data_IF_380223094912
#
_entry.id   IF_380223094912
#
_cell.length_a   1.000
_cell.length_b   1.000
_cell.length_c   1.000
_cell.angle_alpha   90.00
_cell.angle_beta   90.00
_cell.angle_gamma   90.00
#
_symmetry.space_group_name_H-M   'P 1'
#
loop_
_entity.id
_entity.type
_entity.pdbx_description
1 polymer ?
#
# COMPACT_ATOMS: atom_id res chain seq x y z
N UNK A 1 21.39 -22.50 -22.11
CA UNK A 1 21.28 -23.17 -20.71
C UNK A 1 20.74 -24.28 -20.84
N UNK A 2 20.73 -25.23 -22.04
CA UNK A 2 20.17 -26.67 -21.82
C UNK A 2 20.78 -27.98 -20.76
N UNK A 3 22.46 -27.12 -20.58
CA UNK A 3 23.25 -27.84 -19.65
C UNK A 3 22.93 -27.98 -18.22
N UNK A 4 22.57 -26.45 -18.40
CA UNK A 4 21.91 -26.58 -16.36
C UNK A 4 20.43 -27.02 -16.30
N UNK A 5 19.62 -27.22 -17.48
CA UNK A 5 18.22 -27.92 -17.43
C UNK A 5 18.40 -29.36 -16.96
N UNK A 6 19.44 -29.79 -18.01
CA UNK A 6 19.94 -31.17 -17.51
C UNK A 6 20.76 -31.69 -16.60
N UNK A 7 21.09 -30.52 -15.51
CA UNK A 7 21.36 -30.62 -14.16
C UNK A 7 20.41 -30.76 -13.08
N UNK A 8 19.33 -30.34 -13.46
CA UNK A 8 18.01 -30.12 -12.78
C UNK A 8 17.74 -28.49 -12.37
N UNK A 9 18.51 -27.91 -12.96
CA UNK A 9 18.09 -26.08 -12.93
C UNK A 9 19.73 -24.93 -12.33
N UNK A 10 19.09 -23.62 -12.00
CA UNK A 10 20.35 -22.94 -11.72
C UNK A 10 20.69 -23.45 -9.72
N UNK A 11 21.59 -23.62 -9.48
CA UNK A 11 22.02 -23.49 -8.33
C UNK A 11 22.00 -21.65 -7.37
N UNK A 12 22.11 -20.95 -8.46
CA UNK A 12 22.21 -19.41 -7.83
C UNK A 12 21.27 -18.68 -8.84
N UNK A 13 20.52 -17.71 -8.62
CA UNK A 13 19.58 -17.07 -9.62
C UNK A 13 20.01 -15.76 -8.94
N UNK A 14 20.11 -14.57 -9.22
CA UNK A 14 20.59 -13.26 -8.80
C UNK A 14 20.00 -11.95 -9.56
N UNK A 15 18.65 -11.46 -8.99
CA UNK A 15 18.73 -10.51 -10.14
C UNK A 15 17.54 -9.26 -9.53
N UNK A 16 17.62 -8.16 -10.32
CA UNK A 16 16.26 -6.90 -10.19
C UNK A 16 15.40 -7.20 -11.02
N UNK A 17 14.00 -8.06 -10.92
CA UNK A 17 13.28 -7.56 -11.77
C UNK A 17 12.27 -6.73 -12.08
N UNK A 18 12.10 -6.46 -13.14
CA UNK A 18 10.95 -5.48 -13.57
C UNK A 18 10.29 -5.19 -12.42
N UNK A 19 10.00 -3.73 -11.67
CA UNK A 19 8.77 -3.44 -11.19
C UNK A 19 7.74 -2.68 -11.57
N UNK A 20 7.49 -3.18 -13.03
CA UNK A 20 6.36 -2.54 -13.77
C UNK A 20 5.44 -3.66 -13.93
N UNK A 21 3.71 -2.81 -14.20
CA UNK A 21 3.09 -3.46 -14.68
C UNK A 21 2.59 -3.41 -16.35
N UNK A 22 2.74 -4.16 -17.14
CA UNK A 22 2.47 -4.09 -18.46
C UNK A 22 0.92 -3.10 -18.66
N UNK A 23 0.96 -2.05 -19.41
CA UNK A 23 0.65 -0.48 -19.54
C UNK A 23 0.41 0.07 -21.29
N UNK A 24 -0.19 -0.42 -21.89
CA UNK A 24 0.27 0.86 -22.96
C UNK A 24 0.12 2.41 -22.78
N UNK A 25 1.15 2.89 -22.98
CA UNK A 25 1.39 4.69 -22.81
C UNK A 25 0.86 4.68 -23.83
N UNK A 26 -0.17 4.97 -24.39
CA UNK A 26 -1.14 5.49 -25.21
C UNK A 26 -0.08 6.99 -25.98
N UNK A 27 0.02 7.50 -24.82
CA UNK A 27 0.16 9.34 -25.42
C UNK A 27 1.74 8.63 -25.58
N UNK A 28 2.67 8.39 -25.30
CA UNK A 28 3.78 7.76 -25.52
C UNK A 28 4.10 7.28 -27.37
N UNK A 29 2.65 6.44 -27.53
CA UNK A 29 2.60 6.03 -29.09
C UNK A 29 2.58 7.27 -29.77
N UNK A 30 1.30 7.81 -29.47
CA UNK A 30 0.47 8.85 -29.97
C UNK A 30 1.96 10.25 -30.50
N UNK A 31 2.63 9.86 -29.38
CA UNK A 31 3.98 11.29 -29.80
C UNK A 31 4.75 10.96 -30.56
N UNK A 32 4.97 9.79 -31.57
CA UNK A 32 6.08 9.43 -32.47
C UNK A 32 5.42 10.01 -33.49
N UNK A 33 3.84 10.51 -33.98
CA UNK A 33 4.01 10.98 -35.07
C UNK A 33 3.16 12.53 -34.74
N UNK A 34 3.12 13.09 -33.71
CA UNK A 34 2.97 14.04 -32.80
C UNK A 34 2.94 14.47 -31.86
N UNK A 35 4.39 15.21 -31.10
CA UNK A 35 5.17 15.50 -30.26
C UNK A 35 4.34 16.04 -29.08
N UNK A 36 3.22 16.71 -29.54
CA UNK A 36 2.47 17.17 -28.70
C UNK A 36 1.83 16.37 -27.51
N UNK A 37 1.86 15.41 -27.49
CA UNK A 37 1.46 14.45 -26.45
C UNK A 37 2.30 14.15 -25.72
N UNK A 38 3.55 14.23 -25.79
CA UNK A 38 4.74 14.19 -24.92
C UNK A 38 5.31 15.58 -24.19
N UNK A 39 4.96 16.23 -24.64
CA UNK A 39 5.82 18.13 -24.29
C UNK A 39 4.56 18.47 -23.64
N UNK A 40 3.32 18.22 -23.92
CA UNK A 40 2.37 18.95 -23.19
C UNK A 40 2.19 18.43 -21.60
N UNK A 41 2.00 19.10 -20.73
CA UNK A 41 2.48 18.67 -19.07
C UNK A 41 1.06 18.34 -18.60
N UNK A 42 0.68 17.59 -18.69
CA UNK A 42 -0.88 17.23 -17.97
C UNK A 42 -2.07 18.12 -18.86
N UNK A 43 -1.80 17.71 -20.08
CA UNK A 43 -3.13 17.89 -20.74
C UNK A 43 -4.83 17.79 -20.25
N UNK A 44 -5.74 18.92 -20.45
CA UNK A 44 -6.86 18.20 -19.98
C UNK A 44 -7.60 17.15 -20.82
N UNK A 45 -8.55 16.08 -20.13
CA UNK A 45 -9.08 15.39 -21.13
C UNK A 45 -9.40 16.17 -22.43
N UNK A 46 -10.19 16.76 -22.49
CA UNK A 46 -10.89 17.30 -23.30
C UNK A 46 -9.97 17.85 -24.52
N UNK A 47 -8.79 18.35 -24.14
CA UNK A 47 -7.94 18.70 -25.35
C UNK A 47 -7.43 17.10 -26.13
N UNK A 48 -7.00 16.03 -24.88
CA UNK A 48 -7.01 14.96 -25.83
C UNK A 48 -7.87 14.21 -26.44
N UNK A 49 -9.25 14.64 -25.97
CA UNK A 49 -9.91 14.39 -27.02
C UNK A 49 -10.59 14.43 -28.50
N UNK A 50 -9.76 15.93 -28.57
CA UNK A 50 -9.82 16.75 -29.79
C UNK A 50 -8.84 15.93 -30.69
N UNK A 51 -7.06 16.42 -29.90
CA UNK A 51 -6.42 16.12 -30.81
C UNK A 51 -6.34 14.53 -31.35
N UNK A 52 -6.71 13.77 -30.84
CA UNK A 52 -7.04 12.11 -30.73
C UNK A 52 -6.76 11.70 -31.97
N UNK A 53 -8.15 12.70 -32.84
CA UNK A 53 -7.96 11.52 -34.34
C UNK A 53 -7.61 12.48 -35.03
N UNK A 54 -6.82 13.73 -35.11
CA UNK A 54 -6.23 14.44 -35.84
C UNK A 54 -4.67 13.90 -35.80
N UNK A 55 -4.01 13.00 -34.39
CA UNK A 55 -2.66 12.49 -34.44
C UNK A 55 -3.03 10.87 -35.30
N UNK A 56 -4.21 10.00 -35.02
CA UNK A 56 -4.39 8.88 -35.46
C UNK A 56 -4.79 9.16 -37.07
N UNK A 57 -4.99 10.22 -37.67
CA UNK A 57 -4.69 10.60 -39.39
C UNK A 57 -4.10 10.61 -40.09
N UNK A 58 -2.72 10.53 -39.00
CA UNK A 58 -1.28 11.06 -39.08
C UNK A 58 -1.07 9.48 -40.26
N UNK A 59 -0.34 9.57 -41.40
CA UNK A 59 0.71 8.02 -41.67
C UNK A 59 1.53 7.49 -40.43
N UNK A 60 0.72 6.05 -40.59
CA UNK A 60 1.34 4.58 -39.71
C UNK A 60 1.05 5.04 -38.27
N UNK A 61 1.01 6.52 -37.77
CA UNK A 61 0.26 6.31 -36.27
C UNK A 61 -0.45 5.69 -35.81
N UNK A 62 -1.83 5.13 -36.39
CA UNK A 62 -3.03 4.65 -36.19
C UNK A 62 -1.93 3.09 -36.56
N UNK A 63 -1.35 2.45 -36.61
CA UNK A 63 -0.57 1.11 -36.89
C UNK A 63 0.09 1.10 -35.49
N UNK A 64 0.85 2.08 -35.60
CA UNK A 64 2.00 1.87 -34.69
C UNK A 64 1.11 1.99 -33.03
N UNK A 65 0.06 2.79 -33.08
CA UNK A 65 -0.95 2.60 -31.63
C UNK A 65 -1.53 1.12 -31.36
N UNK A 66 -1.63 0.57 -32.26
CA UNK A 66 -2.57 -0.72 -32.79
C UNK A 66 -1.71 -2.12 -32.01
N UNK A 67 -0.54 -2.18 -32.80
CA UNK A 67 0.65 -2.68 -32.83
C UNK A 67 1.04 -2.55 -31.24
N UNK A 68 1.55 -1.22 -30.65
CA UNK A 68 2.11 -1.33 -29.45
C UNK A 68 0.89 -1.48 -28.20
N UNK A 69 -0.09 -1.59 -28.77
CA UNK A 69 -1.95 -1.98 -27.66
C UNK A 69 -1.59 -3.08 -27.44
N UNK A 70 -1.36 -3.73 -29.16
CA UNK A 70 -1.81 -5.81 -29.21
C UNK A 70 -0.32 -6.33 -28.41
N UNK A 71 0.77 -5.65 -28.23
CA UNK A 71 1.81 -6.35 -27.81
C UNK A 71 1.80 -6.49 -26.10
N UNK A 72 1.15 -5.36 -25.76
CA UNK A 72 1.24 -5.25 -24.23
C UNK A 72 -0.90 -6.08 -23.85
N UNK A 73 -1.16 -6.06 -24.38
CA UNK A 73 -2.32 -7.11 -24.35
C UNK A 73 -2.22 -8.76 -24.40
N UNK A 74 -1.08 -9.12 -25.31
CA UNK A 74 -1.07 -10.37 -25.62
C UNK A 74 0.26 -10.95 -24.07
N UNK A 75 1.00 -9.81 -24.02
CA UNK A 75 1.68 -10.19 -22.87
C UNK A 75 0.87 -10.44 -21.57
N UNK A 76 -0.55 -9.60 -21.31
CA UNK A 76 -1.13 -9.42 -20.07
C UNK A 76 -1.70 -11.01 -20.29
N UNK A 77 -2.52 -11.20 -21.25
CA UNK A 77 -2.75 -12.59 -21.65
C UNK A 77 -1.85 -13.88 -21.19
N UNK A 78 -0.54 -14.08 -22.02
CA UNK A 78 0.01 -14.68 -21.41
C UNK A 78 0.93 -14.80 -19.98
N UNK A 79 0.43 -13.83 -19.41
CA UNK A 79 0.60 -13.46 -17.90
C UNK A 79 -0.15 -14.14 -17.08
N UNK A 80 -1.27 -13.96 -17.40
CA UNK A 80 -2.97 -14.62 -17.29
C UNK A 80 -3.23 -16.04 -16.87
N UNK A 81 -2.16 -16.59 -18.18
CA UNK A 81 -2.22 -17.87 -18.30
C UNK A 81 -2.58 -19.19 -17.26
N UNK A 82 -3.00 -19.01 -16.75
CA UNK A 82 -3.29 -20.19 -15.76
C UNK A 82 -2.58 -21.81 -15.35
N UNK A 83 -1.92 -21.82 -17.29
CA UNK A 83 -1.83 -23.08 -17.40
C UNK A 83 0.09 -22.64 -17.48
N UNK A 84 0.49 -21.58 -17.65
CA UNK A 84 1.69 -21.21 -17.65
C UNK A 84 2.14 -20.75 -16.19
N UNK A 85 1.32 -19.81 -15.73
CA UNK A 85 0.97 -19.02 -14.58
C UNK A 85 0.60 -18.92 -13.72
N UNK A 86 0.45 -20.93 -12.97
CA UNK A 86 -1.02 -20.68 -12.02
C UNK A 86 -0.63 -20.16 -11.09
N UNK A 87 0.40 -19.17 -10.47
CA UNK A 87 0.17 -18.53 -9.17
C UNK A 87 -0.05 -16.89 -9.11
N UNK A 88 -0.03 -16.87 -10.76
CA UNK A 88 -0.93 -15.31 -10.92
C UNK A 88 -1.72 -15.12 -11.22
N UNK A 89 -2.97 -13.63 -10.67
CA UNK A 89 -4.27 -13.96 -11.29
C UNK A 89 -4.18 -12.38 -11.69
N UNK A 90 -5.35 -12.15 -12.64
CA UNK A 90 -5.71 -10.45 -12.72
C UNK A 90 -4.54 -10.07 -13.65
N UNK A 91 -3.82 -8.66 -13.71
CA UNK A 91 -2.94 -7.86 -14.15
C UNK A 91 -1.72 -8.13 -13.74
N UNK A 92 -1.21 -8.75 -13.28
CA UNK A 92 0.22 -9.04 -12.42
C UNK A 92 1.74 -7.94 -12.66
N UNK A 93 1.97 -7.57 -12.00
CA UNK A 93 3.22 -6.42 -12.43
C UNK A 93 4.46 -8.04 -12.52
N UNK A 94 5.48 -7.40 -13.49
CA UNK A 94 6.29 -8.23 -14.00
C UNK A 94 7.41 -9.34 -13.40
N UNK A 95 7.78 -8.42 -12.16
CA UNK A 95 8.40 -9.08 -10.87
C UNK A 95 7.49 -10.76 -10.54
N UNK A 96 6.73 -10.43 -10.24
CA UNK A 96 5.55 -11.57 -9.71
C UNK A 96 6.13 -12.73 -10.83
N UNK A 97 5.85 -13.03 -12.24
CA UNK A 97 6.26 -13.73 -13.07
C UNK A 97 7.36 -13.90 -12.95
N UNK A 98 8.48 -13.21 -12.66
CA UNK A 98 10.05 -13.69 -12.98
C UNK A 98 9.93 -14.66 -11.78
N UNK A 99 9.44 -14.04 -10.35
CA UNK A 99 9.56 -14.76 -8.97
C UNK A 99 8.85 -16.09 -9.50
N UNK A 100 8.24 -16.89 -10.41
CA UNK A 100 7.54 -17.98 -10.87
C UNK A 100 8.25 -18.52 -11.18
N UNK A 101 9.25 -17.66 -12.34
CA UNK A 101 10.25 -18.57 -13.14
C UNK A 101 11.22 -19.00 -12.37
N UNK A 102 11.88 -18.01 -11.92
CA UNK A 102 13.28 -18.46 -10.85
C UNK A 102 12.49 -19.58 -9.72
N UNK A 103 11.65 -19.88 -9.58
CA UNK A 103 10.85 -21.06 -8.59
C UNK A 103 11.68 -22.31 -9.68
N UNK A 104 10.41 -22.52 -10.90
CA UNK A 104 10.86 -23.39 -11.73
C UNK A 104 11.81 -23.64 -12.70
N UNK A 105 12.91 -22.86 -12.53
CA UNK A 105 13.99 -22.67 -12.72
C UNK A 105 15.27 -23.10 -12.20
N UNK A 106 14.83 -23.49 -10.59
CA UNK A 106 16.17 -23.63 -9.72
C UNK A 106 16.37 -24.92 -9.50
N UNK A 107 17.44 -25.56 -8.81
CA UNK A 107 17.77 -26.93 -8.81
C UNK A 107 17.30 -27.28 -7.82
N UNK A 108 17.26 -28.07 -7.25
CA UNK A 108 16.74 -28.76 -6.19
C UNK A 108 17.23 -27.92 -4.32
N UNK A 109 18.50 -27.95 -4.66
CA UNK A 109 19.52 -27.08 -3.53
C UNK A 109 19.50 -25.91 -3.69
N UNK A 110 19.01 -25.35 -5.02
CA UNK A 110 19.08 -23.96 -5.45
C UNK A 110 18.73 -22.80 -4.75
N UNK A 111 19.41 -21.75 -4.67
CA UNK A 111 18.94 -20.28 -3.94
C UNK A 111 18.78 -19.22 -4.91
N UNK A 112 17.72 -18.38 -4.59
CA UNK A 112 17.32 -17.18 -5.55
C UNK A 112 17.70 -16.05 -4.44
N UNK A 113 17.73 -14.96 -5.09
CA UNK A 113 17.67 -13.40 -4.29
C UNK A 113 17.24 -12.60 -5.23
N UNK A 114 16.18 -12.24 -4.53
CA UNK A 114 15.46 -11.08 -5.68
C UNK A 114 15.21 -9.72 -5.19
N UNK A 115 15.57 -8.77 -5.45
CA UNK A 115 15.28 -7.66 -5.29
C UNK A 115 13.72 -6.49 -5.97
N UNK A 116 12.68 -6.88 -5.40
CA UNK A 116 11.62 -6.52 -5.88
C UNK A 116 10.42 -5.81 -4.85
N UNK A 117 9.46 -4.90 -5.35
CA UNK A 117 8.36 -4.64 -4.75
C UNK A 117 7.61 -5.81 -3.92
N UNK A 118 6.68 -5.51 -2.21
CA UNK A 118 6.15 -5.80 -1.58
C UNK A 118 4.71 -5.93 -1.61
N UNK A 119 4.37 -5.55 -2.72
CA UNK A 119 3.03 -5.90 -3.10
C UNK A 119 2.20 -6.99 -3.04
N UNK A 120 2.47 -8.09 -3.38
CA UNK A 120 2.06 -9.87 -3.41
C UNK A 120 2.16 -10.04 -1.82
N UNK A 121 2.39 -9.37 -1.44
CA UNK A 121 2.42 -10.19 0.29
C UNK A 121 0.64 -9.46 0.96
N UNK A 122 0.66 -8.31 0.69
CA UNK A 122 -0.88 -7.58 0.96
C UNK A 122 -1.67 -7.59 -0.04
N UNK A 123 -2.13 -7.85 -1.05
CA UNK A 123 -2.65 -7.94 -2.37
C UNK A 123 -3.87 -8.97 -2.30
N UNK A 124 -4.96 -8.70 -2.20
CA UNK A 124 -5.85 -9.56 -1.80
C UNK A 124 -6.34 -10.40 -2.82
N UNK A 125 -6.06 -9.85 -3.84
CA UNK A 125 -6.42 -10.89 -5.50
C UNK A 125 -5.59 -11.92 -5.26
N UNK A 126 -4.08 -12.04 -4.51
CA UNK A 126 -2.75 -13.11 -4.91
C UNK A 126 -2.85 -13.69 -3.41
N UNK A 127 -3.31 -14.56 -2.84
CA UNK A 127 -3.53 -15.09 -2.17
C UNK A 127 -2.43 -16.48 -2.36
N UNK A 128 -2.70 -17.00 -3.68
CA UNK A 128 -1.82 -18.42 -4.21
C UNK A 128 -0.68 -17.60 -4.31
N UNK A 129 -0.02 -16.87 -4.40
CA UNK A 129 1.11 -16.46 -4.78
C UNK A 129 2.20 -16.09 -3.55
N UNK A 130 1.00 -15.36 -2.86
CA UNK A 130 1.80 -15.35 -1.38
C UNK A 130 1.96 -16.65 -0.24
N UNK A 131 0.96 -17.92 -0.50
CA UNK A 131 1.41 -18.89 0.60
C UNK A 131 2.44 -19.71 -0.30
N UNK A 132 2.57 -19.91 -1.98
CA UNK A 132 3.62 -20.23 -2.46
C UNK A 132 5.17 -19.37 -1.75
N UNK A 133 4.88 -18.19 -1.89
CA UNK A 133 5.92 -16.83 -1.26
C UNK A 133 6.34 -17.44 0.04
N UNK A 134 5.58 -17.95 1.11
CA UNK A 134 6.21 -18.60 2.19
C UNK A 134 6.72 -19.35 2.50
N UNK A 135 6.24 -20.19 0.97
CA UNK A 135 7.05 -22.06 1.23
C UNK A 135 9.11 -21.88 1.20
N UNK A 136 8.84 -20.73 0.29
CA UNK A 136 9.95 -20.70 -0.78
C UNK A 136 10.97 -19.39 -0.10
N UNK A 137 10.36 -18.77 0.54
CA UNK A 137 10.99 -17.97 1.40
C UNK A 137 12.10 -18.16 2.64
N UNK A 138 13.02 -17.51 2.06
CA UNK A 138 14.00 -18.28 3.25
C UNK A 138 14.56 -16.84 4.35
N UNK A 139 14.60 -15.74 3.39
CA UNK A 139 15.19 -14.49 4.24
C UNK A 139 14.33 -13.26 3.77
N UNK A 140 13.97 -12.42 3.95
CA UNK A 140 13.17 -11.36 3.93
C UNK A 140 13.42 -9.68 4.29
N UNK A 141 14.19 -9.05 3.67
CA UNK A 141 14.48 -7.50 4.53
C UNK A 141 13.90 -6.45 3.56
N UNK A 142 12.77 -6.22 4.45
CA UNK A 142 11.85 -5.13 3.73
C UNK A 142 12.41 -4.07 4.03
N UNK A 143 12.75 -2.85 3.04
CA UNK A 143 13.48 -1.72 2.90
C UNK A 143 12.65 -0.87 2.73
N UNK A 144 12.16 0.41 3.15
CA UNK A 144 11.17 2.03 2.75
C UNK A 144 12.51 2.81 1.80
N UNK A 145 12.17 2.88 0.16
CA UNK A 145 13.28 3.98 0.14
C UNK A 145 14.01 5.61 0.47
N UNK A 146 13.36 5.50 1.64
CA UNK A 146 13.78 7.16 2.19
C UNK A 146 14.58 7.43 2.03
N UNK A 147 15.78 6.92 2.32
CA UNK A 147 17.08 7.08 1.81
C UNK A 147 17.74 7.48 0.53
N UNK A 148 16.78 7.16 -0.56
CA UNK A 148 16.53 7.07 -2.15
C UNK A 148 17.65 6.19 -2.05
N UNK A 149 17.94 5.27 -2.16
CA UNK A 149 18.80 4.26 -2.72
C UNK A 149 18.55 3.55 -3.79
N UNK A 150 17.35 4.07 -4.59
CA UNK A 150 16.66 3.80 -6.00
C UNK A 150 16.21 5.07 -5.83
N UNK A 151 16.00 5.23 -7.73
CA UNK A 151 15.48 6.78 -8.21
C UNK A 151 14.00 6.33 -8.04
N UNK A 152 13.18 6.26 -7.33
CA UNK A 152 11.59 6.46 -7.03
C UNK A 152 11.30 6.45 -5.94
N UNK A 153 9.73 6.90 -5.85
CA UNK A 153 9.32 7.81 -4.86
C UNK A 153 10.20 7.62 -3.41
N UNK A 154 10.03 8.06 -2.51
CA UNK A 154 10.97 7.35 -1.42
C UNK A 154 10.30 6.73 -0.29
N UNK A 155 8.76 6.46 -0.68
CA UNK A 155 7.63 5.92 -0.03
C UNK A 155 7.90 4.10 -0.27
N UNK A 156 8.04 4.28 -1.20
CA UNK A 156 8.33 2.67 -2.21
C UNK A 156 8.76 1.73 -1.02
N UNK A 157 8.27 0.90 -0.63
CA UNK A 157 8.89 -0.19 -0.20
C UNK A 157 9.29 -1.00 -1.41
N UNK A 158 10.33 -1.63 -1.00
CA UNK A 158 10.43 -3.09 -1.16
C UNK A 158 11.49 -3.76 -1.17
N UNK A 159 11.78 -5.21 -1.29
CA UNK A 159 12.41 -6.16 -0.32
C UNK A 159 13.59 -6.85 -1.05
N UNK A 160 14.53 -7.53 -0.51
CA UNK A 160 15.84 -8.69 -0.58
C UNK A 160 14.86 -9.68 -0.45
N UNK A 161 14.76 -10.40 -0.86
CA UNK A 161 13.74 -12.13 -0.84
C UNK A 161 15.29 -13.22 -1.05
N UNK A 162 15.35 -13.92 -0.25
CA UNK A 162 16.01 -15.45 -0.80
C UNK A 162 15.55 -16.50 -0.43
N UNK A 163 15.26 -16.55 -1.86
CA UNK A 163 13.85 -18.31 -1.66
C UNK A 163 15.05 -19.30 -2.11
N UNK A 164 14.51 -20.26 -1.60
CA UNK A 164 14.87 -21.83 -1.97
C UNK A 164 13.68 -22.49 -2.79
N UNK A 165 13.89 -24.03 -2.56
CA UNK A 165 13.08 -25.09 -2.45
C UNK A 165 11.71 -24.96 -1.48
N UNK A 166 10.77 -25.38 -1.81
CA UNK A 166 9.77 -25.62 -0.88
C UNK A 166 9.52 -26.18 0.48
N UNK A 167 9.28 -25.46 1.46
CA UNK A 167 9.09 -26.50 2.70
C UNK A 167 8.00 -25.63 3.33
N UNK A 168 7.81 -26.24 4.64
CA UNK A 168 7.16 -25.40 5.63
C UNK A 168 7.61 -24.35 5.68
N UNK A 169 7.14 -23.29 5.71
CA UNK A 169 7.39 -21.77 6.46
C UNK A 169 8.19 -21.46 7.23
N UNK A 170 9.51 -21.34 7.09
CA UNK A 170 10.39 -20.87 8.23
C UNK A 170 11.76 -20.11 7.96
N UNK A 171 11.46 -18.42 7.80
CA UNK A 171 12.52 -17.42 7.04
C UNK A 171 12.63 -16.41 8.26
N UNK A 172 14.11 -15.68 7.98
CA UNK A 172 14.10 -14.85 8.89
C UNK A 172 13.63 -13.49 8.06
N UNK A 173 13.21 -12.46 8.92
CA UNK A 173 12.04 -10.83 8.44
C UNK A 173 12.65 -9.88 9.02
N UNK A 174 12.89 -8.70 8.68
CA UNK A 174 13.32 -7.56 9.36
C UNK A 174 12.50 -6.48 8.50
N UNK A 175 11.85 -5.69 8.93
CA UNK A 175 11.18 -5.12 8.14
C UNK A 175 11.04 -3.23 8.51
N UNK A 176 10.40 -2.07 7.98
CA UNK A 176 10.87 -1.19 8.28
C UNK A 176 12.56 -0.51 8.28
N UNK A 177 13.08 -1.49 7.13
CA UNK A 177 15.16 -0.87 7.29
C UNK A 177 15.20 0.22 6.04
N UNK A 178 15.99 0.88 6.52
CA UNK A 178 16.09 2.10 5.91
C UNK A 178 17.42 2.14 5.01
N UNK A 179 18.54 1.11 5.85
CA UNK A 179 19.65 0.95 5.16
C UNK A 179 19.88 -0.16 5.21
N UNK A 180 20.65 -0.93 4.00
CA UNK A 180 21.24 -2.11 4.40
C UNK A 180 22.24 -2.65 5.66
N UNK A 181 23.35 -1.80 5.69
CA UNK A 181 24.04 -2.60 6.98
C UNK A 181 23.41 -2.07 8.25
N UNK A 182 22.00 -2.03 8.44
CA UNK A 182 21.41 -2.66 9.37
C UNK A 182 21.02 -4.37 9.43
N UNK A 183 21.41 -4.85 8.81
CA UNK A 183 20.62 -6.22 8.45
C UNK A 183 21.99 -6.68 9.03
N UNK A 184 23.04 -6.66 8.30
CA UNK A 184 24.41 -7.68 8.77
C UNK A 184 24.93 -7.85 10.36
N UNK A 185 24.81 -6.09 10.79
CA UNK A 185 24.53 -5.90 11.84
C UNK A 185 23.84 -6.08 12.93
N UNK A 186 22.89 -6.23 12.41
CA UNK A 186 21.78 -6.86 13.19
C UNK A 186 21.52 -8.39 13.71
N UNK A 187 22.18 -9.06 12.76
CA UNK A 187 22.68 -10.20 12.73
C UNK A 187 23.86 -10.84 13.65
N UNK A 188 24.58 -10.09 13.77
CA UNK A 188 25.54 -10.16 14.53
C UNK A 188 25.84 -9.30 16.17
N UNK A 189 24.34 -8.76 16.05
CA UNK A 189 24.64 -8.15 17.65
C UNK A 189 23.40 -9.35 18.91
N UNK A 190 24.20 -8.63 19.95
CA UNK A 190 24.20 -9.64 20.79
C UNK A 190 22.67 -9.41 21.37
N UNK A 191 21.95 -8.54 21.08
CA UNK A 191 20.51 -8.23 21.88
C UNK A 191 20.87 -7.40 23.00
N UNK A 192 21.80 -6.76 23.73
CA UNK A 192 21.72 -5.65 24.24
C UNK A 192 21.50 -4.52 24.18
N UNK A 193 21.22 -3.81 25.32
CA UNK A 193 20.82 -2.35 24.73
C UNK A 193 19.08 -1.80 24.69
N UNK A 194 19.11 -0.59 24.03
CA UNK A 194 17.78 -0.21 23.85
C UNK A 194 17.82 -0.91 22.12
N UNK A 195 15.84 -1.48 22.38
CA UNK A 195 15.29 -1.71 21.11
C UNK A 195 15.23 -0.98 20.16
N UNK A 196 15.57 -1.12 18.95
CA UNK A 196 15.03 0.30 18.02
C UNK A 196 13.48 0.08 17.56
N UNK A 197 13.16 1.74 17.24
CA UNK A 197 11.98 1.58 16.86
C UNK A 197 12.14 2.02 15.75
N UNK A 198 10.83 3.00 15.13
CA UNK A 198 11.00 3.78 13.91
C UNK A 198 11.41 4.88 13.66
N UNK A 199 11.97 5.75 14.63
CA UNK A 199 12.41 6.68 14.87
C UNK A 199 13.04 6.30 16.09
N UNK A 200 14.66 7.16 16.25
CA UNK A 200 15.80 7.37 17.00
C UNK A 200 14.82 8.35 18.26
N UNK A 201 14.82 7.84 19.19
CA UNK A 201 14.45 8.87 20.60
C UNK A 201 15.13 10.01 20.60
N UNK A 202 16.32 10.15 20.44
CA UNK A 202 17.45 11.01 20.75
C UNK A 202 17.63 11.70 19.58
N UNK A 203 17.66 11.91 18.44
CA UNK A 203 17.61 12.21 17.08
C UNK A 203 16.79 12.77 16.28
N UNK A 204 14.87 12.18 16.74
CA UNK A 204 13.91 12.52 16.05
C UNK A 204 14.55 11.61 14.85
N UNK A 205 15.98 11.16 13.89
CA UNK A 205 15.39 11.15 12.57
C UNK A 205 15.38 9.36 12.68
N UNK A 206 15.25 8.76 11.49
CA UNK A 206 14.66 7.17 11.37
C UNK A 206 15.86 6.38 12.08
N UNK A 207 15.23 5.42 12.55
CA UNK A 207 16.03 4.53 13.42
C UNK A 207 17.05 3.42 12.80
N UNK A 208 18.04 4.08 12.38
CA UNK A 208 18.79 2.96 12.15
C UNK A 208 19.69 1.69 12.77
N UNK A 209 19.62 1.86 14.05
CA UNK A 209 20.51 1.19 14.84
C UNK A 209 19.97 -0.36 14.33
N UNK A 210 21.33 -0.81 14.59
CA UNK A 210 21.36 -2.61 14.45
C UNK A 210 20.98 -3.02 16.23
N UNK A 211 20.39 -4.21 16.00
CA UNK A 211 19.83 -5.02 17.20
C UNK A 211 19.28 -6.36 16.81
N UNK A 212 19.55 -7.06 17.41
CA UNK A 212 19.29 -8.62 17.61
C UNK A 212 17.51 -8.38 17.18
N UNK A 213 16.61 -7.72 17.89
CA UNK A 213 15.19 -8.22 17.93
C UNK A 213 14.74 -7.39 16.48
N UNK A 214 15.66 -7.12 15.76
CA UNK A 214 15.05 -6.32 14.48
C UNK A 214 14.54 -7.57 13.42
N UNK A 215 15.32 -8.43 13.98
CA UNK A 215 15.62 -9.87 13.43
C UNK A 215 15.13 -11.06 13.58
N UNK A 216 13.49 -11.20 12.89
CA UNK A 216 12.82 -12.15 13.75
C UNK A 216 12.23 -13.37 12.68
N UNK A 217 12.47 -14.50 13.65
CA UNK A 217 12.36 -15.71 12.75
C UNK A 217 10.10 -15.69 12.30
N UNK A 218 10.11 -16.19 11.31
CA UNK A 218 8.58 -16.37 11.12
C UNK A 218 8.12 -18.03 10.76
N UNK A 219 7.57 -18.51 11.36
CA UNK A 219 7.05 -19.79 11.56
C UNK A 219 5.20 -19.97 11.17
N UNK A 220 5.01 -21.22 11.28
CA UNK A 220 3.35 -21.20 11.09
C UNK A 220 2.69 -20.56 12.16
N UNK A 221 3.41 -20.88 13.64
CA UNK A 221 2.95 -19.90 14.68
C UNK A 221 2.92 -18.46 14.71
N UNK A 222 3.48 -17.80 13.93
CA UNK A 222 3.72 -16.54 13.52
C UNK A 222 2.73 -16.58 12.68
N UNK A 223 3.10 -17.16 11.44
CA UNK A 223 1.39 -16.70 10.57
C UNK A 223 -0.11 -17.16 10.61
N UNK A 224 -0.24 -18.12 11.70
CA UNK A 224 -1.53 -18.27 12.26
C UNK A 224 -1.71 -16.65 13.22
N UNK A 225 -0.60 -16.26 13.82
CA UNK A 225 -1.08 -14.88 14.59
C UNK A 225 -0.98 -13.60 13.65
N UNK A 226 -0.70 -13.62 12.78
CA UNK A 226 -0.92 -12.88 11.49
C UNK A 226 -2.25 -12.75 11.14
N UNK A 227 -2.28 -14.21 10.78
CA UNK A 227 -4.29 -14.41 10.26
C UNK A 227 -5.32 -14.31 11.27
N UNK A 228 -4.85 -13.83 12.38
CA UNK A 228 -5.86 -13.57 13.51
C UNK A 228 -6.19 -11.83 13.37
N UNK A 229 -4.86 -11.79 13.51
CA UNK A 229 -5.02 -9.82 13.23
C UNK A 229 -5.29 -9.28 12.03
N UNK A 230 -4.87 -10.09 11.06
CA UNK A 230 -5.54 -9.26 9.68
C UNK A 230 -7.17 -10.04 9.24
N UNK A 231 -7.54 -11.09 10.21
CA UNK A 231 -8.71 -11.30 10.07
C UNK A 231 -8.48 -12.37 8.80
N UNK A 232 -7.44 -12.86 8.27
CA UNK A 232 -7.53 -13.94 7.09
C UNK A 232 -7.92 -15.28 7.67
N UNK A 233 -9.11 -15.93 6.42
CA UNK A 233 -9.79 -17.09 6.54
C UNK A 233 -8.55 -18.10 6.36
N UNK A 234 -7.01 -17.98 5.75
CA UNK A 234 -6.56 -19.32 5.87
C UNK A 234 -4.99 -18.54 6.26
N UNK A 235 -4.30 -19.36 6.81
CA UNK A 235 -3.35 -18.45 7.76
C UNK A 235 -1.71 -18.59 6.83
N UNK A 236 -1.98 -19.23 5.92
CA UNK A 236 -0.82 -20.19 4.74
C UNK A 236 -0.67 -19.20 3.82
N UNK A 237 -2.00 -17.99 3.75
CA UNK A 237 -2.00 -17.00 2.55
C UNK A 237 -2.50 -15.69 3.63
N UNK A 238 -2.26 -15.50 4.59
CA UNK A 238 -2.45 -14.64 5.56
C UNK A 238 -1.61 -13.38 4.70
N UNK A 239 -1.73 -11.93 4.92
CA UNK A 239 -1.34 -10.80 4.52
C UNK A 239 0.30 -10.81 5.93
N UNK A 240 1.09 -10.15 5.11
CA UNK A 240 2.46 -10.06 5.43
C UNK A 240 2.20 -8.61 7.04
N UNK A 241 2.63 -8.98 8.20
CA UNK A 241 2.43 -7.88 8.89
C UNK A 241 4.12 -7.27 8.93
N UNK A 242 4.13 -6.45 9.12
CA UNK A 242 5.33 -5.45 9.22
C UNK A 242 5.40 -4.80 10.66
N UNK A 243 6.36 -5.59 11.50
CA UNK A 243 6.59 -5.10 13.05
C UNK A 243 8.39 -4.60 12.67
N UNK A 244 8.43 -3.31 13.42
CA UNK A 244 10.09 -3.10 13.47
C UNK A 244 10.76 -3.93 14.31
N UNK A 245 10.70 -4.02 15.37
CA UNK A 245 11.66 -5.28 16.43
C UNK A 245 10.53 -6.46 16.64
N UNK A 246 11.10 -7.30 17.73
CA UNK A 246 10.32 -8.53 18.42
C UNK A 246 9.27 -8.04 19.22
N UNK A 247 9.48 -7.47 20.16
CA UNK A 247 8.25 -6.47 21.41
C UNK A 247 7.34 -5.82 20.78
N UNK A 248 7.38 -5.21 19.35
CA UNK A 248 6.35 -5.11 18.11
C UNK A 248 5.24 -6.28 18.43
N UNK A 249 6.26 -7.17 17.75
CA UNK A 249 5.58 -8.49 17.18
C UNK A 249 4.95 -9.11 18.42
N UNK A 250 5.92 -9.36 19.87
CA UNK A 250 4.75 -9.52 21.06
C UNK A 250 3.66 -8.95 21.49
N UNK A 251 3.69 -7.71 21.59
CA UNK A 251 2.55 -6.83 21.66
C UNK A 251 1.13 -7.32 20.44
N UNK A 252 1.51 -6.93 19.13
CA UNK A 252 0.73 -7.42 18.64
C UNK A 252 0.11 -8.98 18.28
N UNK A 253 1.21 -9.87 18.95
CA UNK A 253 0.32 -11.38 19.35
C UNK A 253 -0.65 -11.44 20.54
N UNK A 254 -0.51 -10.47 21.62
CA UNK A 254 -1.36 -10.00 22.52
C UNK A 254 -2.50 -9.91 21.93
N UNK A 255 -2.70 -8.69 21.53
CA UNK A 255 -3.56 -7.78 20.69
C UNK A 255 -4.16 -8.43 20.22
N UNK A 256 -3.88 -9.60 19.40
CA UNK A 256 -4.56 -11.23 18.47
C UNK A 256 -5.19 -11.59 19.27
N UNK A 257 -5.37 -11.41 20.55
CA UNK A 257 -6.27 -12.49 21.46
C UNK A 257 -7.42 -11.48 21.56
N UNK A 258 -7.49 -10.45 21.60
CA UNK A 258 -8.51 -9.34 22.44
C UNK A 258 -9.78 -9.31 21.08
N UNK A 259 -11.03 -9.17 22.19
CA UNK A 259 -12.10 -8.80 21.29
C UNK A 259 -11.86 -7.83 19.97
N UNK A 260 -12.34 -8.33 18.80
CA UNK A 260 -12.92 -7.54 17.60
C UNK A 260 -13.73 -6.26 17.77
N UNK A 261 -13.46 -5.42 17.63
CA UNK A 261 -14.66 -4.35 17.29
C UNK A 261 -15.50 -4.23 16.57
N UNK A 262 -15.75 -5.48 15.74
CA UNK A 262 -17.30 -6.23 15.09
C UNK A 262 -17.19 -6.71 16.08
N UNK A 263 -16.90 -7.80 17.05
CA UNK A 263 -17.73 -8.47 18.08
C UNK A 263 -18.78 -7.78 18.84
N UNK A 264 -18.55 -6.42 19.13
CA UNK A 264 -19.57 -4.95 19.43
C UNK A 264 -20.33 -4.71 18.93
N UNK A 265 -21.25 -5.40 17.65
CA UNK A 265 -22.21 -5.17 17.16
C UNK A 265 -22.59 -3.36 17.06
N UNK A 266 -21.63 -2.90 17.13
CA UNK A 266 -21.58 -1.64 16.99
C UNK A 266 -22.26 -1.16 15.53
N UNK A 267 -23.29 -0.04 15.32
CA UNK A 267 -23.41 0.84 14.16
C UNK A 267 -22.57 1.24 13.73
N UNK A 268 -22.27 1.21 11.97
CA UNK A 268 -21.35 2.82 11.88
C UNK A 268 -22.11 3.24 10.75
N UNK A 269 -21.90 4.42 10.71
CA UNK A 269 -22.69 5.82 10.01
C UNK A 269 -21.27 6.38 9.17
N UNK A 270 -21.45 5.72 7.69
CA UNK A 270 -20.18 6.87 7.23
C UNK A 270 -20.44 8.49 6.91
N UNK A 271 -21.80 8.76 8.10
CA UNK A 271 -21.84 10.33 8.11
C UNK A 271 -22.74 10.45 6.07
N UNK A 272 -21.82 12.27 6.22
CA UNK A 272 -22.46 12.89 4.90
C UNK A 272 -21.37 13.28 4.03
N UNK A 273 -21.49 12.72 2.88
CA UNK A 273 -20.46 13.31 1.66
C UNK A 273 -20.49 14.68 1.59
N UNK A 274 -20.01 15.79 2.19
CA UNK A 274 -19.79 17.36 1.99
C UNK A 274 -20.39 17.71 0.39
N UNK A 275 -19.95 16.94 -0.59
CA UNK A 275 -20.21 17.43 -1.64
C UNK A 275 -21.81 16.31 -2.34
N UNK A 276 -21.65 14.89 -2.36
CA UNK A 276 -22.70 14.78 -3.09
C UNK A 276 -24.37 14.78 -2.46
N UNK A 277 -24.04 14.51 -0.85
CA UNK A 277 -25.58 15.27 0.06
C UNK A 277 -25.57 16.33 -0.37
N UNK A 278 -24.78 17.47 -0.44
CA UNK A 278 -25.11 18.86 -0.32
C UNK A 278 -26.10 18.76 -2.09
N UNK A 279 -25.16 18.19 -2.95
CA UNK A 279 -26.47 18.52 -4.09
C UNK A 279 -27.21 17.78 -4.05
N UNK A 280 -27.37 16.70 -3.27
CA UNK A 280 -28.90 16.13 -2.83
C UNK A 280 -29.59 16.73 -2.14
N UNK A 281 -29.75 18.10 -1.77
CA UNK A 281 -30.26 19.05 -0.91
C UNK A 281 -30.57 18.27 0.48
N UNK A 282 -29.22 17.80 1.25
CA UNK A 282 -29.33 16.94 2.66
C UNK A 282 -29.21 17.77 3.68
N UNK A 283 -28.55 19.01 3.28
CA UNK A 283 -28.27 20.34 3.93
C UNK A 283 -28.32 21.26 3.13
N UNK A 284 -27.60 22.49 3.87
CA UNK A 284 -27.21 23.74 2.94
C UNK A 284 -26.15 24.41 4.10
N UNK A 285 -25.74 25.22 3.29
CA UNK A 285 -24.70 26.60 3.82
C UNK A 285 -25.41 27.45 4.98
N UNK A 286 -24.68 27.28 5.76
CA UNK A 286 -25.48 28.25 6.70
C UNK A 286 -24.35 28.63 7.58
N UNK A 287 -23.69 29.01 7.80
CA UNK A 287 -22.38 29.46 8.98
C UNK A 287 -23.20 29.93 10.08
N UNK A 288 -22.61 29.60 11.20
CA UNK A 288 -23.05 30.23 12.53
C UNK A 288 -23.57 28.95 13.71
N UNK A 289 -23.49 29.41 14.83
CA UNK A 289 -23.99 28.53 15.92
C UNK A 289 -25.22 27.91 15.89
N UNK A 290 -25.13 26.67 16.42
CA UNK A 290 -26.40 25.63 15.59
C UNK A 290 -26.27 24.92 16.92
N UNK A 291 -27.73 24.76 17.07
CA UNK A 291 -28.32 23.43 18.92
C UNK A 291 -27.37 22.63 18.22
N UNK A 292 -27.34 21.55 19.49
CA UNK A 292 -26.51 20.13 19.46
C UNK A 292 -27.87 19.09 18.74
N UNK A 293 -29.36 19.77 18.45
CA UNK A 293 -29.69 18.95 17.87
C UNK A 293 -29.67 19.19 16.10
N UNK A 294 -29.04 20.45 15.88
CA UNK A 294 -29.42 20.27 14.31
C UNK A 294 -27.92 21.04 13.78
N UNK A 295 -26.98 20.46 15.06
CA UNK A 295 -24.90 21.14 14.63
C UNK A 295 -25.32 19.69 13.65
N UNK A 296 -24.38 19.95 12.16
CA UNK A 296 -23.42 19.50 11.53
C UNK A 296 -22.24 19.15 11.74
N UNK A 297 -21.66 18.57 12.47
CA UNK A 297 -20.16 18.46 12.28
C UNK A 297 -19.01 18.32 11.41
N UNK A 298 -18.35 18.82 11.04
CA UNK A 298 -17.00 18.48 10.31
C UNK A 298 -15.94 17.57 11.08
N UNK A 299 -14.87 17.34 10.55
CA UNK A 299 -13.78 16.61 10.80
C UNK A 299 -13.27 17.24 11.81
N UNK A 300 -12.75 18.89 11.69
CA UNK A 300 -12.04 19.13 12.58
C UNK A 300 -12.99 19.83 13.87
N UNK A 301 -14.15 19.40 14.14
CA UNK A 301 -14.97 19.55 15.39
C UNK A 301 -14.46 18.58 16.27
N UNK A 302 -14.22 17.36 15.45
CA UNK A 302 -14.34 15.31 16.18
C UNK A 302 -12.62 15.36 16.84
N UNK A 303 -12.14 16.61 17.05
CA UNK A 303 -10.93 15.86 17.16
C UNK A 303 -10.92 15.44 18.61
N UNK A 304 -10.12 13.87 18.61
CA UNK A 304 -10.53 13.23 19.63
C UNK A 304 -9.88 14.14 21.10
N UNK A 305 -8.74 14.52 21.62
CA UNK A 305 -8.33 14.82 22.69
C UNK A 305 -9.02 16.27 23.14
N UNK A 306 -9.55 17.34 22.15
CA UNK A 306 -9.97 18.11 21.93
C UNK A 306 -11.33 18.73 21.43
N UNK A 307 -12.23 18.06 21.66
CA UNK A 307 -13.67 18.41 20.71
C UNK A 307 -13.78 19.77 20.60
N UNK A 308 -14.16 20.62 19.73
CA UNK A 308 -14.26 22.15 19.02
C UNK A 308 -13.50 22.63 19.10
N UNK A 309 -12.03 22.36 19.90
CA UNK A 309 -11.30 23.31 19.89
C UNK A 309 -10.97 24.08 18.25
N UNK A 310 -11.69 23.67 17.06
CA UNK A 310 -11.23 24.17 15.97
C UNK A 310 -12.78 24.50 15.86
N UNK A 311 -12.75 26.01 15.01
CA UNK A 311 -14.60 26.17 14.40
C UNK A 311 -14.61 26.40 13.10
N UNK A 312 -15.26 26.42 12.28
CA UNK A 312 -15.08 27.22 11.19
C UNK A 312 -15.31 28.53 10.98
N UNK A 313 -14.78 29.48 10.20
CA UNK A 313 -14.62 30.84 9.89
C UNK A 313 -15.94 30.93 9.09
N UNK A 314 -16.44 32.38 9.38
CA UNK A 314 -17.84 32.66 8.22
C UNK A 314 -17.69 32.66 6.65
N UNK A 315 -16.34 33.25 6.76
CA UNK A 315 -15.71 33.23 4.81
C UNK A 315 -15.04 32.08 5.05
N UNK A 316 -14.86 30.66 5.49
CA UNK A 316 -14.33 29.85 5.05
C UNK A 316 -14.15 29.20 4.03
N UNK A 317 -12.62 29.47 2.74
CA UNK A 317 -12.19 28.65 1.82
C UNK A 317 -11.45 27.96 1.44
N UNK A 318 -11.16 27.08 2.70
CA UNK A 318 -10.53 26.59 2.91
C UNK A 318 -10.01 25.60 4.13
N UNK A 319 -9.61 24.42 4.07
CA UNK A 319 -9.00 24.05 5.17
C UNK A 319 -8.40 24.19 6.08
N UNK A 320 -7.77 25.77 5.95
CA UNK A 320 -6.56 26.01 6.74
C UNK A 320 -7.86 27.65 7.75
N UNK A 321 -8.57 27.70 6.87
CA UNK A 321 -9.97 29.10 7.18
C UNK A 321 -10.19 28.50 8.89
N UNK A 322 -9.76 27.39 9.59
CA UNK A 322 -10.75 26.89 10.68
C UNK A 322 -9.79 27.76 11.93
N UNK A 323 -10.51 28.56 12.70
CA UNK A 323 -10.16 29.55 14.07
C UNK A 323 -9.82 28.13 15.32
N UNK A 324 -8.77 28.65 16.19
CA UNK A 324 -8.78 27.79 17.22
C UNK A 324 -9.81 28.26 18.20
N UNK A 325 -10.40 27.83 18.94
CA UNK A 325 -11.30 27.92 20.03
C UNK A 325 -10.76 28.28 21.28
N UNK A 326 -10.91 28.85 22.21
CA UNK A 326 -10.20 29.08 23.65
C UNK A 326 -11.22 27.74 24.59
N UNK A 327 -10.92 26.96 24.91
CA UNK A 327 -12.03 25.80 25.84
C UNK A 327 -12.56 26.01 27.33
N UNK A 328 -11.03 26.73 27.73
CA UNK A 328 -11.69 27.22 28.93
C UNK A 328 -12.11 28.67 29.30
N UNK A 329 -12.09 29.22 28.20
CA UNK A 329 -13.45 30.15 27.90
C UNK A 329 -15.11 29.80 27.83
N UNK A 330 -14.85 28.55 27.01
CA UNK A 330 -16.66 28.03 26.43
C UNK A 330 -17.41 28.24 27.78
N UNK A 331 -18.56 28.12 27.95
CA UNK A 331 -19.63 28.58 28.61
C UNK A 331 -20.24 27.04 28.27
N UNK A 332 -20.70 26.97 30.04
CA UNK A 332 -21.46 25.30 30.10
C UNK A 332 -22.58 25.05 29.00
N UNK A 333 -23.09 25.68 28.59
CA UNK A 333 -24.02 25.49 27.36
C UNK A 333 -23.50 26.10 25.84
N UNK A 334 -22.36 26.07 25.64
CA UNK A 334 -21.46 26.45 24.83
C UNK A 334 -22.21 25.28 23.47
N UNK A 335 -22.38 26.41 22.22
CA UNK A 335 -22.82 25.77 20.95
C UNK A 335 -21.77 25.80 19.75
N UNK A 336 -21.74 24.56 19.17
CA UNK A 336 -20.77 24.76 17.98
C UNK A 336 -21.23 25.40 16.88
N UNK A 337 -19.92 26.40 16.51
CA UNK A 337 -20.37 26.68 14.97
C UNK A 337 -20.09 25.64 13.68
N UNK A 338 -20.94 25.71 13.12
CA UNK A 338 -20.97 24.97 11.89
C UNK A 338 -20.76 25.75 10.34
N UNK A 339 -21.00 25.46 9.66
CA UNK A 339 -21.06 25.51 8.03
C UNK A 339 -22.40 25.49 7.25
N UNK A 340 -22.87 24.43 7.81
CA UNK A 340 -24.04 23.63 7.25
C UNK A 340 -25.20 23.54 8.02
N UNK A 341 -25.89 23.42 7.93
CA UNK A 341 -27.14 23.23 8.93
C UNK A 341 -28.26 22.10 7.86
N UNK A 342 -29.22 21.62 8.75
CA UNK A 342 -30.00 20.56 8.16
C UNK A 342 -31.22 21.43 6.97
N UNK A 343 -31.44 20.66 5.77
CA UNK A 343 -31.94 21.45 5.02
C UNK A 343 -33.41 20.81 4.82
N UNK A 344 -34.33 19.48 5.83
CA UNK A 344 -35.28 18.84 5.99
C UNK A 344 -35.62 18.58 7.06
N UNK A 345 -36.38 17.91 7.61
CA UNK A 345 -36.72 17.18 8.66
C UNK A 345 -35.61 16.08 9.25
N UNK A 346 -35.59 16.09 10.36
CA UNK A 346 -34.53 15.04 11.38
C UNK A 346 -34.29 13.65 10.23
N UNK A 347 -35.91 13.03 10.33
CA UNK A 347 -36.02 11.83 9.25
C UNK A 347 -35.26 11.73 8.35
N UNK A 348 -35.08 12.77 7.52
CA UNK A 348 -34.46 12.52 6.31
C UNK A 348 -33.01 12.58 6.10
N UNK A 349 -32.78 13.26 7.33
CA UNK A 349 -31.18 13.08 7.32
C UNK A 349 -30.44 12.35 8.16
N UNK A 350 -31.07 11.67 9.81
CA UNK A 350 -31.33 10.96 9.96
C UNK A 350 -30.97 9.69 9.39
N UNK A 351 -29.24 8.82 10.01
CA UNK A 351 -28.82 7.96 9.19
C UNK A 351 -28.89 6.52 10.33
#
# INVERSE_FOLDING_TARGET
FATVFARGGFDLQVGNPPWVRPRTDVDSLLSEGDPWWSLNNKPSVAAKNKRLPLTLARPGILGTVLDGTAEVIVLSEFLSDSTVYPLLSGQPDLYRAFMCQVWQHQSAQGISSLIHMETHFTDAKTPGLRAATYRHLRRHWQFINELRLFDIHNLVQYGVHIYSSEQTPSFLHATSLYHPETVPRSLMHDGSGEEPGFKDPHTGTWDLRPHASRIQRINESALKTWSLVTEASDWRSTPMVSTVNSAASRTLATLSTQPRISSLRLQFSAGWHETSDFEKGRFKKAWGSASWDDAILQGPHLHVSTPLYKQPNESMKSNKDWASTDLEALPVDAQPITQYKPAGDRATYDR
#
